data_IF_959114576198
#
_entry.id   IF_959114576198
#
_cell.length_a   1.000
_cell.length_b   1.000
_cell.length_c   1.000
_cell.angle_alpha   90.00
_cell.angle_beta   90.00
_cell.angle_gamma   90.00
#
_symmetry.space_group_name_H-M   'P 1'
#
loop_
_entity.id
_entity.type
_entity.pdbx_description
1 polymer ?
#
# COMPACT_ATOMS: atom_id res chain seq x y z
N UNK A 1 21.00 14.61 5.05
CA UNK A 1 20.03 14.17 5.30
C UNK A 1 18.95 14.64 4.67
N UNK A 2 18.20 14.42 3.57
CA UNK A 2 16.99 14.25 2.74
C UNK A 2 15.75 14.61 3.88
N UNK A 3 15.38 15.74 4.99
CA UNK A 3 14.49 16.19 5.93
C UNK A 3 13.12 16.43 5.35
N UNK A 4 12.37 15.39 5.72
CA UNK A 4 11.08 14.77 4.49
C UNK A 4 9.64 14.47 5.45
N UNK A 5 9.18 15.58 5.55
CA UNK A 5 8.12 15.69 6.41
C UNK A 5 7.11 15.29 5.72
N UNK A 6 5.78 14.52 6.66
CA UNK A 6 4.62 13.23 6.02
C UNK A 6 3.77 13.77 6.10
N UNK A 7 2.89 14.95 5.75
CA UNK A 7 1.23 14.43 6.05
C UNK A 7 0.30 13.35 6.02
N UNK A 8 0.49 12.68 6.60
CA UNK A 8 -0.07 11.13 6.97
C UNK A 8 -1.81 11.16 6.92
N UNK A 9 -2.25 12.32 6.30
CA UNK A 9 -3.74 12.54 6.19
C UNK A 9 -4.17 12.51 4.75
N UNK A 10 -2.80 12.94 4.05
CA UNK A 10 -2.91 12.98 2.60
C UNK A 10 -1.87 11.75 1.86
N UNK A 11 -0.89 11.58 2.28
CA UNK A 11 0.34 10.30 2.03
C UNK A 11 -0.18 9.19 2.81
N UNK A 12 -0.45 8.07 3.27
CA UNK A 12 -0.42 6.59 3.60
C UNK A 12 1.13 6.91 4.12
N UNK A 13 1.35 6.54 5.60
CA UNK A 13 2.39 5.81 6.02
C UNK A 13 3.00 4.77 5.67
N UNK A 14 3.80 4.80 5.10
CA UNK A 14 4.56 3.17 4.38
C UNK A 14 5.60 3.10 4.52
N UNK A 15 6.25 2.14 3.55
CA UNK A 15 7.92 1.99 3.31
C UNK A 15 7.91 1.18 2.44
N UNK A 16 9.18 0.91 1.20
CA UNK A 16 9.53 0.21 0.57
C UNK A 16 9.13 -1.46 1.07
N UNK A 17 8.63 -2.15 0.55
CA UNK A 17 8.29 -3.77 0.41
C UNK A 17 7.25 -3.88 1.50
N UNK A 18 6.31 -2.91 2.48
CA UNK A 18 5.55 -2.77 3.06
C UNK A 18 3.80 -3.36 2.88
N UNK A 19 3.30 -4.05 3.29
CA UNK A 19 1.78 -4.05 2.59
C UNK A 19 1.40 -3.24 4.31
N UNK A 20 2.03 -3.61 5.75
CA UNK A 20 1.19 -2.47 6.45
C UNK A 20 1.45 -0.70 5.99
N UNK A 21 0.38 0.05 6.90
CA UNK A 21 0.06 1.41 6.50
C UNK A 21 -0.61 1.79 7.32
N UNK A 22 -0.13 3.05 8.04
CA UNK A 22 -0.61 4.00 9.02
C UNK A 22 -1.23 5.10 8.06
N UNK A 23 -2.66 5.31 8.28
CA UNK A 23 -3.28 6.75 7.66
C UNK A 23 -3.97 7.52 9.04
N UNK A 24 -3.66 8.76 9.20
CA UNK A 24 -4.18 9.88 9.98
C UNK A 24 -5.70 10.38 9.41
N UNK A 25 -6.79 10.55 10.23
CA UNK A 25 -7.86 11.50 9.97
C UNK A 25 -7.86 12.77 10.45
N UNK A 26 -7.53 14.00 10.08
CA UNK A 26 -7.61 15.28 10.69
C UNK A 26 -8.88 15.36 11.42
N UNK A 27 -8.58 16.39 12.29
CA UNK A 27 -9.84 16.71 13.31
C UNK A 27 -10.47 18.41 12.33
N UNK A 28 -9.30 19.19 11.95
CA UNK A 28 -9.13 20.52 11.83
C UNK A 28 -8.86 20.72 10.25
N UNK A 29 -9.29 21.81 10.26
CA UNK A 29 -9.19 22.07 8.51
C UNK A 29 -7.58 22.19 7.98
N UNK A 30 -6.57 22.47 9.04
CA UNK A 30 -5.53 22.40 9.31
C UNK A 30 -4.50 21.70 8.99
N UNK A 31 -5.08 20.25 9.29
CA UNK A 31 -4.37 19.26 9.48
C UNK A 31 -3.61 18.91 10.50
N UNK A 32 -3.63 20.04 11.20
CA UNK A 32 -2.52 19.64 12.61
C UNK A 32 -3.01 19.05 14.33
N UNK A 33 -4.45 18.84 14.11
CA UNK A 33 -4.73 17.97 15.26
C UNK A 33 -5.57 16.84 15.04
N UNK A 34 -5.17 15.69 15.32
CA UNK A 34 -6.18 14.03 14.74
C UNK A 34 -6.31 13.14 15.96
N UNK A 35 -7.38 12.60 16.04
CA UNK A 35 -8.14 12.26 17.05
C UNK A 35 -8.00 10.33 16.78
N UNK A 36 -7.71 9.99 15.46
CA UNK A 36 -7.90 8.74 15.27
C UNK A 36 -6.52 8.51 13.99
N UNK A 37 -6.08 7.47 14.25
CA UNK A 37 -4.79 6.25 13.25
C UNK A 37 -5.53 5.43 12.77
N UNK A 38 -5.60 5.13 11.34
CA UNK A 38 -6.15 3.66 10.76
C UNK A 38 -5.20 2.79 10.63
N UNK A 39 -4.77 2.08 11.16
CA UNK A 39 -3.72 0.53 10.38
C UNK A 39 -4.66 0.08 9.56
N UNK A 40 -4.44 -0.30 8.11
CA UNK A 40 -4.02 -0.87 7.00
C UNK A 40 -3.11 -1.90 6.52
N UNK A 41 -3.70 -3.29 6.00
CA UNK A 41 -3.16 -3.96 5.07
C UNK A 41 -3.37 -4.07 4.14
N UNK A 42 -2.37 -3.85 3.28
CA UNK A 42 -2.67 -3.38 1.78
C UNK A 42 -2.90 -4.96 1.04
N UNK A 43 -2.41 -6.07 1.56
CA UNK A 43 -2.90 -7.35 0.88
C UNK A 43 -4.56 -7.42 0.59
N UNK A 44 -5.34 -6.92 1.47
CA UNK A 44 -6.39 -7.02 1.29
C UNK A 44 -7.32 -5.61 0.67
N UNK A 45 -8.28 -5.46 -0.20
CA UNK A 45 -9.10 -4.32 -0.53
C UNK A 45 -9.74 -3.41 -0.22
N UNK A 46 -9.94 -2.28 -0.57
CA UNK A 46 -10.98 -1.00 -0.19
C UNK A 46 -11.91 -1.51 1.59
N UNK A 47 -12.78 -1.56 2.13
CA UNK A 47 -12.77 -1.77 2.99
C UNK A 47 -12.60 -3.27 3.93
N UNK A 48 -11.81 -3.91 3.44
CA UNK A 48 -11.96 -5.06 3.85
C UNK A 48 -10.10 -4.48 4.72
N UNK A 49 -9.41 -3.79 3.79
CA UNK A 49 -7.87 -3.42 4.42
C UNK A 49 -7.79 -2.49 5.53
N UNK A 50 -8.77 -1.89 5.99
CA UNK A 50 -8.32 -1.69 7.49
C UNK A 50 -8.68 -2.52 8.45
N UNK A 51 -7.60 -2.62 9.34
CA UNK A 51 -7.69 -3.26 10.53
C UNK A 51 -8.46 -3.36 11.85
N UNK A 52 -7.32 -1.89 12.26
CA UNK A 52 -7.97 -1.24 13.50
C UNK A 52 -7.76 0.15 13.20
N UNK A 53 -8.76 0.85 13.51
CA UNK A 53 -8.62 2.48 14.12
C UNK A 53 -7.88 2.63 15.74
N UNK A 54 -6.87 3.46 15.92
CA UNK A 54 -6.13 3.76 16.98
C UNK A 54 -6.53 5.09 17.62
N UNK A 55 -6.59 5.12 18.67
CA UNK A 55 -6.93 6.46 19.61
C UNK A 55 -6.33 6.48 20.91
N UNK A 56 -5.86 7.88 21.35
CA UNK A 56 -5.13 7.69 22.55
C UNK A 56 -6.69 7.99 23.83
N UNK A 57 -5.95 7.55 24.50
CA UNK A 57 -6.56 6.93 25.62
C UNK A 57 -7.57 5.81 25.65
N UNK A 58 -7.85 5.05 26.89
CA UNK A 58 -8.86 4.01 27.02
C UNK A 58 -10.61 4.16 27.04
N UNK A 59 -10.82 5.54 28.36
CA UNK A 59 -12.21 5.62 28.36
C UNK A 59 -12.89 7.03 27.42
N UNK A 60 -12.12 7.97 27.39
CA UNK A 60 -12.00 9.28 26.48
C UNK A 60 -10.93 9.23 25.27
N UNK A 61 -11.61 9.17 24.30
CA UNK A 61 -10.92 9.85 22.87
C UNK A 61 -10.06 10.81 23.04
N UNK A 62 -8.94 11.08 23.24
CA UNK A 62 -7.64 12.14 23.47
C UNK A 62 -7.55 12.82 22.12
N UNK A 63 -7.32 14.09 21.55
CA UNK A 63 -6.58 15.08 21.00
C UNK A 63 -5.38 14.66 20.30
N UNK A 64 -4.27 14.55 19.49
CA UNK A 64 -3.14 14.81 19.38
C UNK A 64 -2.52 15.16 18.57
N UNK A 65 -1.29 15.38 18.17
CA UNK A 65 -0.56 16.20 17.19
C UNK A 65 -0.07 14.91 16.54
N UNK A 66 -0.11 15.04 15.16
CA UNK A 66 0.47 13.72 14.52
C UNK A 66 2.15 14.46 13.75
N UNK A 67 3.06 14.00 13.28
CA UNK A 67 4.28 13.83 12.60
C UNK A 67 4.91 12.85 12.02
N UNK A 68 5.04 13.04 11.06
CA UNK A 68 5.94 11.82 10.88
C UNK A 68 7.22 12.27 9.55
N UNK A 69 8.04 11.23 9.79
CA UNK A 69 9.00 11.48 8.50
C UNK A 69 9.13 10.07 7.97
N UNK A 70 9.92 9.48 6.65
CA UNK A 70 9.74 8.26 6.31
C UNK A 70 10.23 7.06 7.19
N UNK A 71 11.06 7.57 8.44
CA UNK A 71 11.52 6.18 9.69
C UNK A 71 10.56 5.75 10.55
N UNK A 72 9.26 6.84 10.73
CA UNK A 72 8.39 6.70 11.71
C UNK A 72 7.62 8.17 11.56
N UNK A 73 6.18 7.50 12.68
CA UNK A 73 4.99 8.66 12.90
C UNK A 73 5.28 9.02 14.46
N UNK A 74 4.89 10.04 14.75
CA UNK A 74 4.84 10.26 16.33
C UNK A 74 3.78 11.09 16.51
N UNK A 75 3.21 10.54 17.68
CA UNK A 75 1.96 11.11 18.32
C UNK A 75 2.09 11.75 19.62
N UNK A 76 1.47 12.69 19.56
CA UNK A 76 1.62 13.41 20.85
C UNK A 76 0.79 13.78 21.99
N UNK A 77 0.48 14.39 22.81
CA UNK A 77 -0.54 14.87 23.75
C UNK A 77 -0.38 15.39 25.13
N UNK A 78 -0.67 16.22 26.02
CA UNK A 78 -0.15 16.34 27.25
C UNK A 78 0.30 15.05 28.33
N UNK A 79 -0.31 14.10 27.94
CA UNK A 79 0.34 13.19 28.52
C UNK A 79 1.32 12.01 28.73
N UNK A 80 1.69 12.57 27.26
CA UNK A 80 2.89 11.79 26.39
C UNK A 80 2.97 11.77 25.35
N UNK A 81 3.85 10.88 24.64
CA UNK A 81 3.91 10.67 23.10
C UNK A 81 4.29 8.63 22.67
N UNK A 82 3.65 8.67 21.57
CA UNK A 82 4.22 7.32 20.97
C UNK A 82 4.86 7.42 19.67
N UNK A 83 5.84 6.68 19.11
CA UNK A 83 6.31 6.16 18.26
C UNK A 83 6.31 5.11 17.20
N UNK A 84 5.51 5.30 16.16
CA UNK A 84 4.72 4.17 15.50
C UNK A 84 5.76 3.84 14.23
N UNK A 85 6.30 2.96 13.72
CA UNK A 85 7.16 2.81 12.42
C UNK A 85 6.75 0.89 11.90
N UNK A 86 6.61 1.03 10.75
CA UNK A 86 6.71 -0.21 10.51
C UNK A 86 7.86 -0.80 10.32
N UNK A 87 8.31 -2.05 10.61
CA UNK A 87 9.48 -2.70 10.65
C UNK A 87 9.73 -3.50 10.00
N UNK A 88 9.27 -4.40 9.27
CA UNK A 88 9.01 -4.91 8.19
C UNK A 88 8.20 -5.28 7.17
N UNK A 89 7.91 -6.02 6.27
CA UNK A 89 6.71 -5.96 5.82
C UNK A 89 5.38 -5.95 5.84
N UNK A 90 4.73 -6.49 6.88
CA UNK A 90 3.66 -6.88 7.50
C UNK A 90 3.77 -6.54 9.09
N UNK A 91 4.66 -6.07 9.84
CA UNK A 91 4.64 -5.70 11.11
C UNK A 91 4.54 -4.06 11.47
N UNK A 92 3.95 -3.20 12.50
CA UNK A 92 3.70 -1.98 13.12
C UNK A 92 4.17 -2.41 14.42
N UNK A 93 5.02 -1.71 14.68
CA UNK A 93 5.81 -1.60 16.32
C UNK A 93 4.92 -0.16 16.68
N UNK A 94 5.07 -0.11 18.05
CA UNK A 94 4.17 0.95 18.96
C UNK A 94 5.20 0.85 19.95
N UNK A 95 5.77 1.76 20.48
CA UNK A 95 7.07 2.33 21.29
C UNK A 95 6.25 3.79 22.31
N UNK A 96 5.29 3.93 23.06
CA UNK A 96 4.63 4.62 23.97
C UNK A 96 5.21 5.19 25.16
N UNK A 97 4.96 6.49 25.38
CA UNK A 97 5.52 7.25 26.76
C UNK A 97 4.58 7.54 27.22
N UNK A 98 3.98 7.25 28.52
CA UNK A 98 2.84 7.85 28.79
C UNK A 98 1.63 8.25 28.35
N UNK A 99 1.11 7.29 27.48
CA UNK A 99 -0.01 7.30 26.11
C UNK A 99 -0.28 5.70 26.30
N UNK A 100 -1.77 5.95 26.97
CA UNK A 100 -2.32 4.35 26.84
C UNK A 100 -3.03 4.35 24.83
N UNK A 101 -3.11 3.51 24.53
CA UNK A 101 -3.69 3.32 23.79
C UNK A 101 -5.47 2.45 23.63
N UNK A 102 -6.37 2.79 22.68
CA UNK A 102 -7.43 1.88 22.68
C UNK A 102 -7.34 1.37 20.64
N UNK A 103 -7.34 -0.06 20.60
CA UNK A 103 -7.53 -0.34 19.26
C UNK A 103 -9.05 -0.67 19.14
N UNK A 104 -9.45 -0.33 18.30
CA UNK A 104 -10.83 -0.25 17.92
C UNK A 104 -10.67 -1.46 16.69
N UNK A 105 -11.26 -2.15 16.38
CA UNK A 105 -11.11 -3.29 15.51
C UNK A 105 -12.45 -2.76 14.21
N UNK A 106 -11.53 -2.80 13.15
CA UNK A 106 -12.37 -1.93 12.24
C UNK A 106 -13.51 -2.51 11.83
N UNK A 107 -13.60 -3.90 11.78
CA UNK A 107 -14.79 -4.74 11.52
C UNK A 107 -15.47 -5.41 12.49
N UNK A 108 -17.09 -4.83 12.30
CA UNK A 108 -18.04 -5.97 13.10
C UNK A 108 -17.41 -7.24 13.50
N UNK A 109 -16.98 -8.34 12.78
CA UNK A 109 -16.96 -9.30 12.66
C UNK A 109 -15.69 -10.27 13.27
N UNK A 110 -14.70 -8.97 13.46
CA UNK A 110 -13.28 -9.40 13.83
C UNK A 110 -13.25 -10.18 14.92
N UNK A 111 -13.09 -11.79 15.22
CA UNK A 111 -12.71 -11.65 16.94
C UNK A 111 -11.53 -12.51 17.34
N UNK A 112 -11.88 -12.57 18.48
CA UNK A 112 -9.93 -12.74 19.13
C UNK A 112 -10.05 -13.30 19.94
N UNK A 113 -8.14 -14.15 20.37
CA UNK A 113 -7.99 -14.82 21.42
C UNK A 113 -6.73 -14.51 22.07
N UNK A 114 -6.79 -15.07 23.30
CA UNK A 114 -5.56 -14.07 24.28
C UNK A 114 -4.89 -15.97 24.18
N UNK A 115 -3.43 -15.58 23.95
CA UNK A 115 -2.67 -16.63 23.83
C UNK A 115 -1.54 -16.16 25.29
N UNK A 116 -1.89 -16.49 26.67
CA UNK A 116 -1.38 -15.72 27.82
C UNK A 116 -1.14 -13.99 27.73
N UNK A 117 -0.71 -13.44 28.23
CA UNK A 117 -0.70 -12.04 29.00
C UNK A 117 -0.50 -11.51 28.22
N UNK A 118 0.75 -11.56 26.91
CA UNK A 118 1.59 -11.23 25.98
C UNK A 118 1.19 -11.25 24.53
N UNK A 119 -0.20 -11.69 24.34
CA UNK A 119 -0.51 -12.65 23.04
C UNK A 119 -1.50 -12.53 22.92
N UNK A 120 -1.83 -11.70 21.74
CA UNK A 120 -3.63 -11.61 21.76
C UNK A 120 -3.91 -11.40 19.79
N UNK A 121 -4.52 -12.10 19.29
CA UNK A 121 -4.51 -12.14 18.33
C UNK A 121 -6.09 -12.05 17.60
N UNK A 122 -6.05 -10.88 16.95
CA UNK A 122 -7.59 -10.88 15.78
C UNK A 122 -7.64 -11.82 15.02
N UNK A 123 -8.71 -11.80 14.48
CA UNK A 123 -9.46 -12.41 13.35
C UNK A 123 -9.87 -11.77 12.64
N UNK A 124 -9.97 -10.56 11.17
CA UNK A 124 -10.51 -9.47 10.56
C UNK A 124 -11.37 -10.87 9.71
N UNK A 125 -12.13 -9.97 8.99
CA UNK A 125 -12.89 -11.12 7.76
C UNK A 125 -12.20 -11.03 6.60
N UNK A 126 -11.71 -12.17 6.34
CA UNK A 126 -11.38 -12.56 4.66
C UNK A 126 -9.96 -13.10 5.47
N UNK A 127 -10.23 -13.77 6.39
CA UNK A 127 -8.86 -15.03 7.35
C UNK A 127 -7.52 -13.84 7.29
N UNK A 128 -7.79 -12.53 7.52
CA UNK A 128 -6.75 -11.86 8.14
C UNK A 128 -6.18 -11.77 9.48
N UNK A 129 -5.05 -12.26 10.13
CA UNK A 129 -4.62 -12.31 11.10
C UNK A 129 -4.18 -11.36 11.10
N UNK A 130 -4.02 -10.65 12.90
CA UNK A 130 -3.60 -9.43 12.77
C UNK A 130 -3.42 -9.90 14.84
N UNK A 131 -1.90 -9.75 15.12
CA UNK A 131 -1.62 -10.21 16.24
C UNK A 131 -0.68 -9.33 16.73
N UNK A 132 -1.12 -9.10 17.98
CA UNK A 132 -0.45 -8.06 19.01
C UNK A 132 0.34 -8.75 20.24
N UNK A 133 1.63 -8.60 20.03
CA UNK A 133 2.61 -8.93 21.27
C UNK A 133 3.24 -7.66 21.72
N UNK A 134 2.72 -7.89 23.36
CA UNK A 134 3.24 -7.26 24.53
C UNK A 134 4.69 -6.93 24.76
N UNK A 135 5.69 -6.60 24.73
CA UNK A 135 6.96 -6.42 25.16
C UNK A 135 6.79 -6.08 26.72
N UNK A 136 6.19 -4.57 26.66
CA UNK A 136 6.28 -4.04 27.80
C UNK A 136 4.56 -3.69 28.12
N UNK A 137 4.63 -3.43 28.92
CA UNK A 137 2.61 -2.74 29.37
C UNK A 137 1.83 -3.31 29.67
N UNK A 138 0.42 -3.59 29.13
CA UNK A 138 -0.52 -4.25 29.64
C UNK A 138 -1.67 -4.21 28.31
N UNK A 139 -2.15 -5.12 28.16
CA UNK A 139 -2.92 -5.76 27.17
C UNK A 139 -4.31 -5.97 27.34
N UNK A 140 -5.66 -5.65 27.15
CA UNK A 140 -6.92 -6.46 27.85
C UNK A 140 -8.31 -6.39 26.11
N UNK A 141 -8.52 -7.59 25.97
CA UNK A 141 -9.63 -7.37 25.02
C UNK A 141 -10.76 -6.58 25.85
N UNK A 142 -11.56 -6.07 25.07
CA UNK A 142 -12.99 -5.83 25.74
C UNK A 142 -13.80 -7.22 25.35
N UNK A 143 -15.05 -7.56 26.38
CA UNK A 143 -16.04 -8.31 26.10
C UNK A 143 -17.30 -7.52 25.76
N UNK A 144 -17.94 -7.16 24.90
CA UNK A 144 -19.11 -6.93 24.98
C UNK A 144 -19.99 -7.95 25.21
N UNK A 145 -21.07 -7.64 25.39
CA UNK A 145 -21.92 -8.93 25.92
C UNK A 145 -22.63 -9.18 24.75
N UNK A 146 -23.02 -10.55 25.11
CA UNK A 146 -23.87 -11.57 23.85
C UNK A 146 -25.29 -10.89 23.72
N UNK A 147 -25.52 -9.74 22.83
CA UNK A 147 -26.65 -9.57 22.73
C UNK A 147 -27.21 -9.53 21.12
N UNK A 148 -27.56 -10.72 20.23
CA UNK A 148 -27.86 -10.92 19.20
C UNK A 148 -26.98 -9.85 17.83
N UNK A 149 -25.93 -9.44 18.30
CA UNK A 149 -24.77 -8.84 17.94
C UNK A 149 -23.21 -8.74 17.51
N UNK A 150 -22.47 -8.93 16.85
CA UNK A 150 -21.17 -8.86 16.14
C UNK A 150 -20.34 -9.67 17.30
N UNK A 151 -19.18 -10.53 16.88
CA UNK A 151 -17.91 -11.01 17.75
C UNK A 151 -16.62 -9.70 18.15
N UNK A 152 -17.28 -8.34 17.91
CA UNK A 152 -16.15 -7.40 17.52
C UNK A 152 -15.08 -7.68 18.95
N UNK A 153 -13.65 -7.73 18.97
CA UNK A 153 -13.16 -7.55 20.02
C UNK A 153 -12.09 -5.93 19.54
N UNK A 154 -12.56 -5.23 20.46
CA UNK A 154 -11.56 -4.38 20.93
C UNK A 154 -10.22 -4.24 22.10
N UNK A 155 -9.65 -3.87 21.92
CA UNK A 155 -8.52 -4.13 22.69
C UNK A 155 -8.17 -2.56 23.36
N UNK A 156 -7.53 -2.27 24.59
CA UNK A 156 -7.36 -1.44 25.40
C UNK A 156 -5.39 -1.96 25.38
N UNK A 157 -4.62 -0.87 25.31
CA UNK A 157 -3.07 -1.01 25.73
C UNK A 157 -3.19 0.25 26.74
N UNK A 158 -2.39 -0.42 27.97
CA UNK A 158 -2.10 0.65 28.91
C UNK A 158 -0.89 0.14 29.29
N UNK A 159 0.04 1.50 29.37
CA UNK A 159 1.49 1.88 29.77
C UNK A 159 1.17 1.53 31.44
N UNK A 160 2.45 0.78 31.24
CA UNK A 160 3.00 0.26 32.73
C UNK A 160 4.20 0.98 33.01
N UNK A 161 4.15 1.35 34.44
CA UNK A 161 5.34 2.14 34.89
C UNK A 161 5.60 2.95 34.05
N UNK A 162 5.07 3.76 32.80
CA UNK A 162 4.86 4.60 31.77
C UNK A 162 5.10 4.65 30.73
N UNK A 163 5.00 2.88 30.13
CA UNK A 163 5.70 2.61 29.01
C UNK A 163 4.77 1.40 28.43
N UNK A 164 4.66 1.27 27.35
CA UNK A 164 4.18 0.90 26.41
C UNK A 164 4.54 -0.10 25.31
N UNK A 165 5.13 -0.73 24.90
CA UNK A 165 5.64 -1.13 24.09
C UNK A 165 5.31 -2.42 23.26
N UNK A 166 4.76 -2.67 21.92
CA UNK A 166 4.25 -3.69 21.36
C UNK A 166 4.35 -3.37 19.99
N UNK A 167 4.27 -5.06 19.60
CA UNK A 167 4.37 -5.32 17.75
C UNK A 167 3.30 -5.54 17.33
N UNK A 168 2.28 -5.19 16.26
CA UNK A 168 1.57 -5.76 15.15
C UNK A 168 1.86 -6.40 14.17
N UNK A 169 1.79 -7.44 14.48
CA UNK A 169 2.13 -8.81 12.68
C UNK A 169 0.84 -9.14 12.44
N UNK A 170 0.66 -8.54 11.02
CA UNK A 170 -0.73 -9.03 9.96
C UNK A 170 -0.46 -10.44 9.08
N UNK A 171 -0.85 -11.04 9.05
CA UNK A 171 -0.42 -11.78 7.76
C UNK A 171 -1.87 -13.07 7.40
N UNK A 172 -2.28 -13.57 6.01
CA UNK A 172 -3.41 -14.17 5.62
C UNK A 172 -3.74 -15.60 5.76
N UNK A 173 -2.35 -16.67 6.39
CA UNK A 173 -2.13 -17.38 6.41
C UNK A 173 -2.17 -18.01 7.62
N UNK A 174 -1.68 -17.56 8.55
CA UNK A 174 -1.23 -18.08 9.83
C UNK A 174 -0.77 -16.90 10.64
N UNK A 175 -1.25 -17.07 12.04
CA UNK A 175 -0.23 -15.64 13.00
C UNK A 175 1.43 -15.63 12.81
N UNK A 176 1.64 -14.96 12.31
CA UNK A 176 3.44 -14.52 12.38
C UNK A 176 3.83 -13.87 13.51
N UNK A 177 4.45 -14.70 13.79
CA UNK A 177 5.48 -15.16 14.76
C UNK A 177 6.22 -13.72 15.00
N UNK A 178 6.51 -13.46 16.48
CA UNK A 178 6.92 -12.35 16.90
C UNK A 178 8.41 -12.26 16.58
N UNK A 179 8.77 -11.07 15.25
CA UNK A 179 10.78 -11.07 14.93
C UNK A 179 11.04 -10.22 16.20
N UNK A 180 12.08 -11.36 16.59
CA UNK A 180 13.07 -10.74 17.67
C UNK A 180 14.60 -10.49 17.67
N UNK A 181 15.83 -9.46 18.20
CA UNK A 181 15.03 -8.80 18.96
C UNK A 181 14.48 -7.54 18.36
N UNK A 182 13.55 -6.75 18.70
CA UNK A 182 12.75 -5.60 18.33
C UNK A 182 13.64 -4.16 18.90
N UNK A 183 14.02 -3.03 17.95
CA UNK A 183 15.18 -2.09 18.68
C UNK A 183 14.45 -0.51 18.16
N UNK A 184 13.73 -0.11 18.62
CA UNK A 184 13.46 0.55 18.19
C UNK A 184 14.01 1.99 17.82
N UNK A 185 15.33 2.64 18.14
CA UNK A 185 16.23 3.53 17.30
C UNK A 185 17.23 2.70 16.59
N UNK A 186 17.49 1.21 16.61
CA UNK A 186 18.50 0.89 15.48
C UNK A 186 17.40 0.86 14.53
N UNK A 187 16.33 0.14 14.65
CA UNK A 187 14.86 -0.46 13.42
C UNK A 187 14.71 1.56 13.01
N UNK A 188 14.43 2.50 13.24
CA UNK A 188 14.28 3.63 12.60
C UNK A 188 15.58 4.37 11.88
N UNK A 189 16.74 3.83 12.53
CA UNK A 189 17.84 4.24 11.96
C UNK A 189 18.22 3.51 10.50
N UNK A 190 18.00 2.45 10.49
CA UNK A 190 18.07 1.42 9.31
C UNK A 190 16.62 1.66 8.28
N UNK A 191 15.49 1.86 8.85
CA UNK A 191 14.80 2.39 8.00
C UNK A 191 14.91 4.23 7.10
N UNK A 192 15.27 4.79 8.28
CA UNK A 192 15.89 6.10 7.29
C UNK A 192 17.29 6.08 6.35
N UNK A 193 17.96 5.11 6.69
CA UNK A 193 19.12 4.46 5.59
C UNK A 193 18.26 4.07 4.17
N UNK A 194 17.39 3.21 4.48
CA UNK A 194 17.18 2.37 3.51
C UNK A 194 16.38 3.59 2.45
N UNK A 195 15.52 4.99 3.35
CA UNK A 195 14.82 5.92 2.65
C UNK A 195 16.15 6.67 1.86
N UNK A 196 16.82 6.66 2.12
CA UNK A 196 18.32 7.63 1.63
C UNK A 196 18.55 7.13 0.81
N UNK A 197 19.22 6.01 0.87
CA UNK A 197 19.22 4.63 -0.38
C UNK A 197 18.65 4.98 -1.49
N UNK A 198 17.50 4.40 -1.44
CA UNK A 198 16.47 5.58 -2.76
C UNK A 198 16.52 6.91 -2.89
N UNK A 199 16.39 7.31 -2.10
CA UNK A 199 16.07 8.84 -2.24
C UNK A 199 17.62 9.25 -3.30
N UNK A 200 18.85 8.59 -3.17
CA UNK A 200 19.91 9.01 -3.90
C UNK A 200 19.76 8.23 -5.20
N UNK A 201 18.61 7.54 -5.96
CA UNK A 201 18.15 7.26 -7.15
C UNK A 201 17.23 8.53 -7.73
N UNK A 202 16.83 9.36 -6.79
CA UNK A 202 15.89 10.73 -7.59
C UNK A 202 17.09 11.51 -8.47
N UNK A 203 16.58 11.89 -9.73
CA UNK A 203 17.46 12.74 -10.24
C UNK A 203 17.87 13.81 -9.67
N UNK A 204 18.94 14.53 -10.36
CA UNK A 204 19.24 15.88 -10.36
C UNK A 204 18.51 17.30 -10.62
N UNK A 205 17.31 17.29 -10.22
CA UNK A 205 16.37 18.43 -10.72
C UNK A 205 17.36 19.51 -10.23
N UNK A 206 17.28 20.73 -11.08
CA UNK A 206 17.84 22.00 -10.89
C UNK A 206 16.82 22.61 -10.06
N UNK A 207 17.02 22.79 -8.82
CA UNK A 207 16.20 23.69 -7.36
C UNK A 207 15.39 24.73 -8.44
N UNK A 208 14.65 24.46 -7.54
CA UNK A 208 13.44 25.99 -8.51
C UNK A 208 13.30 26.53 -7.21
N UNK A 209 12.53 25.97 -5.99
CA UNK A 209 12.66 26.59 -5.25
C UNK A 209 12.28 25.75 -3.82
N UNK A 210 12.57 26.61 -2.70
CA UNK A 210 12.14 24.93 -1.74
C UNK A 210 10.90 24.50 -1.26
N UNK A 211 9.78 25.34 -1.98
CA UNK A 211 8.33 24.41 -1.97
C UNK A 211 8.24 22.88 -3.01
N UNK A 212 9.08 23.92 -3.87
CA UNK A 212 9.02 22.73 -5.08
C UNK A 212 9.95 21.66 -5.39
N UNK A 213 11.08 21.47 -4.21
CA UNK A 213 11.71 20.63 -4.06
C UNK A 213 11.50 20.02 -2.62
N UNK A 214 11.15 20.34 -1.31
CA UNK A 214 10.16 19.27 -0.85
C UNK A 214 8.67 18.62 -1.07
N UNK A 215 8.74 19.18 -2.48
CA UNK A 215 7.15 18.36 -3.03
C UNK A 215 7.80 17.40 -3.76
N UNK A 216 8.85 17.63 -4.72
CA UNK A 216 9.45 16.93 -4.92
C UNK A 216 10.25 15.66 -4.38
N UNK A 217 10.64 15.58 -3.32
CA UNK A 217 11.15 14.94 -2.30
C UNK A 217 10.02 13.46 -1.34
N UNK A 218 8.93 14.63 -1.20
CA UNK A 218 7.40 14.28 -1.18
C UNK A 218 6.99 12.95 -1.82
N UNK A 219 6.70 13.47 -3.21
CA UNK A 219 6.52 12.53 -3.67
C UNK A 219 7.37 11.25 -4.69
N UNK A 220 8.71 11.65 -4.69
CA UNK A 220 9.26 10.66 -4.37
C UNK A 220 9.48 9.47 -3.35
N UNK A 221 9.32 10.08 -1.78
CA UNK A 221 8.82 9.48 -0.61
C UNK A 221 7.40 8.53 -1.04
N UNK A 222 6.64 8.72 -1.98
CA UNK A 222 5.50 8.71 -1.95
C UNK A 222 5.59 7.26 -2.94
N UNK A 223 6.58 7.91 -4.30
CA UNK A 223 6.74 6.19 -4.75
C UNK A 223 7.45 5.25 -4.09
N UNK A 224 8.34 5.47 -3.20
CA UNK A 224 9.26 4.68 -2.10
C UNK A 224 7.93 3.65 -1.36
N UNK A 225 7.46 4.67 -0.89
CA UNK A 225 5.91 4.01 0.31
C UNK A 225 5.17 3.03 -0.91
N UNK A 226 4.72 3.35 -1.69
CA UNK A 226 3.75 2.40 -2.25
C UNK A 226 4.49 1.06 -3.23
N UNK A 227 5.85 0.77 -2.67
CA UNK A 227 6.77 -0.48 -3.50
C UNK A 227 5.92 -1.65 -2.50
N UNK A 228 5.76 -2.85 -2.83
CA UNK A 228 5.42 -4.22 -1.82
C UNK A 228 6.25 -5.25 -2.24
N UNK A 229 6.89 -6.06 -1.38
CA UNK A 229 7.37 -7.15 -1.30
C UNK A 229 6.76 -7.99 -2.44
N UNK A 230 7.68 -8.91 -3.64
CA UNK A 230 6.36 -10.39 -4.37
C UNK A 230 6.12 -11.00 -3.46
N UNK A 231 5.09 -11.30 -4.05
CA UNK A 231 4.75 -12.39 -3.08
C UNK A 231 2.95 -12.67 -3.87
N UNK A 232 2.58 -14.50 -3.91
CA UNK A 232 1.99 -14.57 -4.73
C UNK A 232 2.43 -14.40 -6.20
N UNK A 233 1.15 -13.74 -6.50
CA UNK A 233 1.17 -13.16 -8.25
C UNK A 233 1.74 -12.09 -8.41
N UNK A 234 2.72 -11.62 -7.61
CA UNK A 234 3.92 -10.52 -7.82
C UNK A 234 5.15 -11.32 -7.99
N UNK A 235 5.81 -11.27 -9.28
CA UNK A 235 6.66 -11.67 -9.79
C UNK A 235 8.21 -11.41 -8.71
N UNK A 236 7.74 -9.87 -9.30
CA UNK A 236 8.88 -9.05 -8.39
C UNK A 236 8.20 -8.71 -7.63
N UNK A 237 8.88 -7.25 -6.94
CA UNK A 237 8.49 -6.15 -5.78
C UNK A 237 7.57 -5.02 -6.85
N UNK A 238 6.62 -4.39 -6.24
CA UNK A 238 5.74 -3.85 -7.04
C UNK A 238 5.57 -2.95 -7.09
N UNK A 239 4.46 -1.68 -7.45
CA UNK A 239 4.08 -0.32 -7.09
C UNK A 239 2.46 -0.97 -7.15
N UNK A 240 2.10 -0.51 -6.05
CA UNK A 240 0.67 -0.20 -5.71
C UNK A 240 0.38 1.31 -5.95
N UNK A 241 -1.02 1.40 -6.78
CA UNK A 241 -1.61 2.55 -6.75
C UNK A 241 -2.01 3.34 -6.08
N UNK A 242 -2.34 2.98 -4.65
CA UNK A 242 -2.22 3.36 -2.96
C UNK A 242 -2.40 2.78 -2.02
N UNK A 243 -1.71 2.66 -1.52
CA UNK A 243 -1.70 1.82 -0.13
C UNK A 243 -2.84 1.86 0.69
N UNK A 244 -3.64 3.22 0.46
CA UNK A 244 -4.83 3.65 0.96
C UNK A 244 -6.65 3.19 1.01
N UNK A 245 -6.48 2.95 -0.72
CA UNK A 245 -7.78 2.92 -0.93
C UNK A 245 -7.77 1.33 -2.44
N UNK A 246 -6.82 2.11 -2.79
CA UNK A 246 -6.18 1.53 -4.38
C UNK A 246 -5.18 0.39 -3.95
N UNK A 247 -5.06 -0.66 -2.82
CA UNK A 247 -4.03 -1.55 -2.83
C UNK A 247 -4.12 -2.84 -4.09
N UNK A 248 -3.89 -2.33 -4.98
CA UNK A 248 -3.47 -2.91 -5.65
C UNK A 248 -2.68 -2.66 -7.21
N UNK A 249 -2.32 -3.49 -7.74
CA UNK A 249 -1.57 -2.95 -9.59
C UNK A 249 -2.73 -3.25 -10.64
N UNK A 250 -3.05 -2.51 -11.43
CA UNK A 250 -4.07 -2.43 -12.52
C UNK A 250 -3.38 -2.37 -13.90
N UNK A 251 -3.93 -2.51 -15.06
CA UNK A 251 -2.89 -3.10 -15.74
C UNK A 251 -2.83 -1.76 -17.27
N UNK A 252 -3.00 -0.67 -16.53
CA UNK A 252 -2.54 0.69 -17.28
C UNK A 252 -1.70 1.42 -16.41
N UNK A 253 -1.76 1.23 -15.37
CA UNK A 253 -1.23 2.65 -14.76
C UNK A 253 0.54 1.63 -14.23
N UNK A 254 0.68 0.74 -13.97
CA UNK A 254 1.95 0.23 -13.82
C UNK A 254 2.84 0.68 -15.33
N UNK A 255 1.83 1.32 -16.11
CA UNK A 255 2.86 1.45 -17.67
C UNK A 255 3.80 2.86 -17.20
N UNK A 256 2.55 3.87 -16.16
CA UNK A 256 3.40 5.03 -16.07
C UNK A 256 4.42 4.96 -14.87
N UNK A 257 4.09 4.08 -13.71
CA UNK A 257 5.04 3.90 -12.81
C UNK A 257 6.71 3.10 -13.43
N UNK A 258 6.08 2.55 -14.53
CA UNK A 258 7.95 1.96 -14.98
C UNK A 258 8.26 3.09 -15.57
N UNK A 259 7.75 4.05 -16.47
CA UNK A 259 8.29 5.63 -16.87
C UNK A 259 9.02 6.10 -15.54
N UNK A 260 8.08 6.02 -14.65
CA UNK A 260 8.71 7.33 -13.38
C UNK A 260 10.13 6.58 -13.20
N UNK A 261 9.95 5.33 -12.90
CA UNK A 261 11.58 4.55 -12.81
C UNK A 261 12.15 4.57 -13.25
N UNK A 262 11.88 4.75 -14.88
CA UNK A 262 13.15 4.97 -15.84
C UNK A 262 13.91 5.69 -15.88
N UNK A 263 13.20 7.03 -15.06
CA UNK A 263 14.11 8.18 -14.83
C UNK A 263 14.95 8.31 -13.82
N UNK A 264 15.12 7.25 -12.98
CA UNK A 264 16.18 6.71 -11.87
C UNK A 264 17.32 7.20 -12.19
N UNK A 265 18.42 7.83 -11.46
CA UNK A 265 19.88 8.12 -11.69
C UNK A 265 21.07 7.28 -12.05
N UNK A 266 20.97 6.03 -11.23
CA UNK A 266 21.70 4.56 -11.64
C UNK A 266 20.85 4.47 -12.80
N UNK A 267 21.44 3.83 -13.91
CA UNK A 267 20.75 3.52 -15.36
C UNK A 267 20.53 2.09 -14.87
N UNK A 268 21.52 1.23 -14.48
CA UNK A 268 21.31 -0.09 -14.41
C UNK A 268 19.91 -0.45 -13.50
N UNK A 269 19.90 0.41 -12.31
CA UNK A 269 18.45 0.44 -11.31
C UNK A 269 17.51 0.78 -12.17
N UNK A 270 17.32 1.93 -13.32
CA UNK A 270 16.42 2.33 -13.76
C UNK A 270 15.92 1.22 -14.63
N UNK A 271 16.61 0.74 -15.39
CA UNK A 271 16.26 -0.05 -16.20
C UNK A 271 15.83 -1.64 -15.59
N UNK A 272 16.06 -1.81 -14.64
CA UNK A 272 15.47 -3.10 -13.96
C UNK A 272 14.44 -3.06 -13.14
N UNK A 273 14.33 -1.53 -12.41
CA UNK A 273 12.94 -1.54 -12.02
C UNK A 273 11.82 -0.97 -13.11
N UNK A 274 12.38 -0.23 -14.12
CA UNK A 274 11.03 -0.09 -15.11
C UNK A 274 10.42 -1.02 -15.72
N UNK A 275 11.73 -1.95 -15.93
CA UNK A 275 11.49 -3.30 -16.64
C UNK A 275 10.20 -4.46 -15.90
N UNK A 276 10.63 -4.03 -14.50
CA UNK A 276 10.04 -4.96 -13.58
C UNK A 276 8.66 -5.01 -13.42
N UNK A 277 8.22 -3.18 -13.35
CA UNK A 277 6.89 -2.74 -13.16
C UNK A 277 6.18 -2.78 -14.71
N UNK A 278 6.51 -2.49 -16.22
CA UNK A 278 5.87 -3.08 -17.33
C UNK A 278 5.62 -4.09 -16.99
N UNK A 279 6.73 -5.39 -17.19
CA UNK A 279 6.44 -7.09 -17.09
C UNK A 279 5.54 -7.35 -16.23
N UNK A 280 4.86 -6.64 -15.40
CA UNK A 280 3.76 -7.23 -14.14
C UNK A 280 2.77 -7.92 -14.81
N UNK A 281 2.46 -7.07 -15.42
CA UNK A 281 0.55 -7.88 -16.14
C UNK A 281 0.77 -9.25 -16.70
N UNK A 282 2.60 -8.87 -17.66
CA UNK A 282 2.79 -10.14 -18.58
C UNK A 282 3.12 -11.55 -17.77
N UNK A 283 3.53 -11.65 -16.41
CA UNK A 283 3.62 -12.69 -16.08
C UNK A 283 2.22 -13.38 -15.55
N UNK A 284 1.34 -12.74 -15.90
CA UNK A 284 0.05 -13.49 -15.48
C UNK A 284 -0.96 -13.47 -16.25
N UNK A 285 -0.47 -12.90 -17.47
CA UNK A 285 -1.63 -12.75 -19.12
C UNK A 285 -1.97 -14.35 -18.95
N UNK A 286 -3.11 -14.13 -19.43
CA UNK A 286 -4.03 -15.32 -19.58
C UNK A 286 -3.44 -16.13 -21.12
N UNK A 287 -4.13 -17.12 -21.34
CA UNK A 287 -3.30 -17.63 -22.62
C UNK A 287 -3.35 -17.44 -24.37
N UNK A 288 -4.68 -16.70 -23.99
CA UNK A 288 -5.61 -15.59 -25.50
C UNK A 288 -4.91 -14.61 -25.29
N UNK A 289 -4.10 -13.89 -24.43
CA UNK A 289 -3.27 -12.67 -24.50
C UNK A 289 -4.11 -11.42 -23.55
N UNK A 290 -5.07 -11.86 -23.19
CA UNK A 290 -5.86 -10.89 -22.08
C UNK A 290 -4.86 -10.82 -20.67
N UNK A 291 -4.98 -9.14 -20.56
CA UNK A 291 -4.39 -8.46 -19.16
C UNK A 291 -5.58 -8.43 -18.42
N UNK A 292 -5.45 -8.65 -17.12
CA UNK A 292 -6.39 -8.29 -15.90
C UNK A 292 -6.41 -6.80 -15.56
N UNK A 293 -7.60 -6.68 -15.21
CA UNK A 293 -8.05 -5.26 -14.75
C UNK A 293 -7.41 -4.70 -13.71
N UNK A 294 -7.03 -5.69 -12.60
CA UNK A 294 -6.48 -5.65 -11.57
C UNK A 294 -6.11 -7.01 -10.91
N UNK A 295 -4.89 -6.78 -9.72
CA UNK A 295 -4.41 -7.61 -9.08
C UNK A 295 -3.74 -7.42 -7.76
N UNK A 296 -3.90 -8.38 -7.07
CA UNK A 296 -3.15 -8.16 -5.23
C UNK A 296 -2.72 -9.50 -5.18
N UNK A 297 -1.92 -9.94 -4.17
CA UNK A 297 -1.23 -10.91 -3.18
C UNK A 297 -2.69 -11.88 -3.00
N UNK A 298 -3.04 -12.99 -3.03
CA UNK A 298 -3.76 -13.39 -2.15
C UNK A 298 -5.56 -13.26 -2.52
N UNK A 299 -5.77 -12.48 -3.25
CA UNK A 299 -6.95 -11.67 -4.04
C UNK A 299 -7.43 -12.15 -4.77
N UNK A 300 -8.51 -12.26 -5.49
CA UNK A 300 -8.99 -12.45 -6.82
C UNK A 300 -8.43 -11.49 -7.32
N UNK A 301 -7.95 -12.38 -9.17
CA UNK A 301 -7.29 -11.39 -10.10
C UNK A 301 -8.59 -11.29 -10.53
N UNK A 302 -8.79 -9.84 -11.36
CA UNK A 302 -9.81 -9.28 -12.05
C UNK A 302 -9.47 -9.42 -13.58
N UNK A 303 -10.35 -10.47 -13.72
CA UNK A 303 -10.46 -10.82 -15.31
C UNK A 303 -11.78 -10.22 -16.12
N UNK A 304 -12.57 -9.82 -15.48
CA UNK A 304 -13.73 -9.56 -16.31
C UNK A 304 -14.06 -7.84 -16.93
N UNK A 305 -12.84 -7.44 -16.99
CA UNK A 305 -12.73 -5.71 -17.25
C UNK A 305 -10.88 -6.28 -17.14
N UNK A 306 -10.85 -5.11 -18.51
CA UNK A 306 -9.03 -4.66 -18.66
C UNK A 306 -8.62 -3.76 -18.70
N UNK A 307 -8.03 -3.03 -19.40
CA UNK A 307 -7.90 -1.67 -19.75
C UNK A 307 -7.17 -1.28 -20.87
N UNK A 308 -6.98 0.19 -20.96
CA UNK A 308 -6.42 0.91 -22.65
C UNK A 308 -4.93 -0.10 -23.17
N UNK A 309 -4.98 -0.13 -23.75
CA UNK A 309 -3.44 -1.42 -24.70
C UNK A 309 -2.34 -0.21 -24.57
N UNK A 310 -2.20 0.62 -23.63
CA UNK A 310 -0.94 1.42 -24.16
C UNK A 310 0.16 1.35 -23.40
N UNK A 311 0.54 -0.48 -23.83
CA UNK A 311 1.56 -1.21 -23.40
C UNK A 311 3.21 -0.93 -24.59
N UNK A 312 2.49 -0.89 -25.67
CA UNK A 312 2.98 -0.68 -26.87
C UNK A 312 3.92 0.02 -26.63
N UNK A 313 3.20 1.67 -26.30
CA UNK A 313 3.59 3.03 -26.12
C UNK A 313 4.73 3.20 -24.99
N UNK A 314 4.30 2.61 -23.99
CA UNK A 314 5.48 2.41 -22.81
C UNK A 314 6.75 1.85 -23.02
N UNK A 315 6.46 0.86 -23.64
CA UNK A 315 7.75 -0.27 -24.23
C UNK A 315 8.61 0.52 -24.97
N UNK A 316 8.19 1.52 -26.21
CA UNK A 316 8.72 2.29 -27.08
C UNK A 316 9.73 3.41 -26.12
N UNK A 317 8.60 3.54 -25.07
CA UNK A 317 9.40 4.49 -24.27
C UNK A 317 11.10 3.97 -23.46
N UNK A 318 10.45 3.28 -23.03
CA UNK A 318 11.50 2.58 -22.57
C UNK A 318 13.06 2.40 -23.87
N UNK A 319 12.46 1.90 -24.76
CA UNK A 319 13.69 1.27 -25.30
C UNK A 319 14.67 2.79 -26.46
N UNK A 320 13.73 4.06 -25.64
CA UNK A 320 14.38 4.87 -26.54
C UNK A 320 15.28 5.54 -24.77
N UNK A 321 15.20 5.25 -23.91
CA UNK A 321 16.08 5.10 -22.75
C UNK A 321 16.89 3.87 -22.42
N UNK A 322 17.00 3.02 -22.95
CA UNK A 322 17.69 1.62 -22.54
C UNK A 322 17.92 0.58 -23.51
N UNK A 323 19.32 -0.05 -23.62
CA UNK A 323 19.46 -1.21 -24.87
C UNK A 323 18.64 -2.26 -24.00
N UNK A 324 18.07 -3.43 -24.92
CA UNK A 324 17.72 -4.70 -24.63
C UNK A 324 18.19 -5.53 -25.59
N UNK A 325 18.41 -6.64 -25.18
CA UNK A 325 18.80 -7.61 -25.71
C UNK A 325 18.31 -8.28 -26.65
N UNK A 326 18.28 -9.09 -27.47
CA UNK A 326 17.44 -10.12 -28.75
C UNK A 326 16.38 -10.80 -27.64
N UNK A 327 16.81 -11.13 -26.12
CA UNK A 327 15.76 -12.27 -25.59
C UNK A 327 14.77 -11.58 -25.24
N UNK A 328 15.12 -10.36 -24.58
CA UNK A 328 14.23 -9.69 -23.85
C UNK A 328 12.89 -8.37 -24.47
N UNK A 329 13.70 -8.78 -25.88
CA UNK A 329 13.22 -8.09 -27.30
C UNK A 329 11.77 -9.05 -27.62
N UNK A 330 12.16 -9.95 -27.91
CA UNK A 330 11.59 -11.60 -28.31
C UNK A 330 10.58 -11.77 -27.07
N UNK A 331 10.94 -11.53 -25.94
CA UNK A 331 9.95 -11.91 -24.88
C UNK A 331 8.53 -11.02 -24.91
N UNK A 332 9.33 -9.59 -24.92
CA UNK A 332 8.26 -8.58 -25.31
C UNK A 332 7.29 -8.77 -26.33
N UNK A 333 8.22 -8.75 -27.32
CA UNK A 333 7.19 -9.11 -28.49
C UNK A 333 6.02 -9.79 -28.57
N UNK A 334 6.50 -11.43 -27.85
CA UNK A 334 5.65 -12.10 -27.64
C UNK A 334 4.23 -11.79 -26.97
N UNK A 335 4.91 -11.23 -25.76
CA UNK A 335 3.65 -10.23 -24.47
C UNK A 335 2.72 -9.25 -25.58
N UNK A 336 3.30 -8.54 -26.26
CA UNK A 336 2.30 -7.77 -26.86
C UNK A 336 1.34 -8.28 -28.26
N UNK A 337 2.06 -9.22 -28.58
CA UNK A 337 1.54 -9.59 -29.76
C UNK A 337 0.14 -10.50 -29.24
N UNK A 338 0.22 -11.35 -28.24
CA UNK A 338 -0.99 -11.78 -27.59
C UNK A 338 -1.90 -10.61 -27.39
N UNK A 339 -1.38 -9.86 -26.76
CA UNK A 339 -2.45 -8.58 -26.06
C UNK A 339 -3.28 -7.79 -27.42
N UNK A 340 -2.59 -7.91 -28.22
CA UNK A 340 -2.57 -6.82 -29.67
C UNK A 340 -4.16 -7.79 -30.50
N UNK A 341 -3.19 -8.93 -29.94
CA UNK A 341 -4.38 -10.02 -31.00
C UNK A 341 -5.59 -10.44 -30.26
N UNK A 342 -5.55 -10.15 -29.10
CA UNK A 342 -6.68 -10.40 -28.05
C UNK A 342 -7.85 -9.31 -28.29
N UNK A 343 -7.20 -7.77 -28.58
CA UNK A 343 -7.70 -6.96 -28.36
C UNK A 343 -8.80 -6.81 -30.21
N UNK A 344 -8.01 -7.20 -30.97
CA UNK A 344 -8.49 -7.21 -32.24
C UNK A 344 -9.04 -8.77 -32.65
N UNK A 345 -9.23 -10.04 -31.64
CA UNK A 345 -9.94 -11.16 -32.08
C UNK A 345 -11.23 -10.82 -31.34
N UNK A 346 -11.04 -10.83 -29.97
CA UNK A 346 -12.21 -10.70 -28.65
C UNK A 346 -12.65 -9.43 -28.54
N UNK A 347 -12.45 -8.27 -28.35
CA UNK A 347 -12.65 -6.52 -28.52
C UNK A 347 -13.38 -6.18 -29.86
N UNK A 348 -13.70 -6.67 -30.73
CA UNK A 348 -14.55 -5.96 -32.01
C UNK A 348 -15.41 -7.10 -31.78
N UNK A 349 -16.76 -6.22 -31.92
CA UNK A 349 -18.12 -7.33 -31.80
C UNK A 349 -18.73 -6.67 -32.47
N UNK A 350 -18.59 -5.62 -33.75
CA UNK A 350 -19.21 -5.47 -34.96
C UNK A 350 -18.35 -6.04 -36.30
N UNK A 351 -17.19 -6.17 -35.56
CA UNK A 351 -16.05 -7.32 -36.80
C UNK A 351 -15.32 -6.06 -37.97
N UNK A 352 -15.41 -4.12 -37.70
CA UNK A 352 -15.18 -3.27 -38.38
C UNK A 352 -13.82 -3.13 -38.47
N UNK A 353 -12.97 -3.97 -37.29
CA UNK A 353 -11.83 -3.61 -37.24
C UNK A 353 -11.40 -2.46 -36.35
N UNK A 354 -12.52 -1.86 -35.29
CA UNK A 354 -12.12 -0.79 -34.43
C UNK A 354 -11.93 -1.37 -32.87
N UNK A 355 -11.20 -1.79 -32.09
CA UNK A 355 -11.76 -2.53 -30.59
C UNK A 355 -12.54 -1.48 -30.08
N UNK A 356 -14.03 -1.93 -29.31
CA UNK A 356 -14.75 -1.77 -28.19
C UNK A 356 -14.35 -1.89 -27.38
N UNK A 357 -15.02 -0.46 -26.08
CA UNK A 357 -14.56 -1.13 -24.71
C UNK A 357 -16.14 -1.37 -24.55
N UNK A 358 -16.75 -2.58 -23.65
CA UNK A 358 -17.46 -3.15 -22.85
C UNK A 358 -18.54 -1.60 -22.24
N UNK A 359 -17.89 -1.41 -21.14
CA UNK A 359 -18.48 -1.05 -20.22
C UNK A 359 -16.92 0.60 -19.86
N UNK A 360 -17.60 1.57 -19.42
CA UNK A 360 -16.57 3.13 -18.94
C UNK A 360 -15.21 2.26 -17.95
N UNK A 361 -15.40 1.10 -17.42
CA UNK A 361 -14.33 0.46 -16.65
C UNK A 361 -13.36 0.12 -17.19
N UNK A 362 -13.49 -0.43 -18.67
CA UNK A 362 -12.28 -1.04 -19.28
C UNK A 362 -11.67 0.09 -20.36
N UNK A 363 -12.65 1.44 -20.20
CA UNK A 363 -11.48 2.55 -21.02
C UNK A 363 -10.90 3.00 -20.05
N UNK A 364 -11.34 3.23 -18.74
CA UNK A 364 -10.45 3.35 -17.56
C UNK A 364 -10.71 4.80 -17.19
N UNK A 365 -12.27 5.42 -17.42
CA UNK A 365 -13.18 6.26 -17.33
C UNK A 365 -14.18 5.57 -17.04
N UNK A 366 -14.25 5.39 -15.69
CA UNK A 366 -15.47 4.68 -15.48
C UNK A 366 -16.66 5.34 -14.98
N UNK A 367 -16.76 6.34 -14.99
CA UNK A 367 -17.80 7.28 -14.92
C UNK A 367 -17.68 8.44 -16.08
N UNK A 368 -17.65 7.91 -17.29
CA UNK A 368 -17.63 8.41 -18.52
C UNK A 368 -19.02 9.02 -18.80
N UNK A 369 -19.50 9.72 -19.55
CA UNK A 369 -21.05 9.88 -20.17
C UNK A 369 -21.07 9.61 -21.49
N UNK A 370 -19.89 9.15 -21.98
CA UNK A 370 -20.14 8.80 -23.03
C UNK A 370 -20.95 6.59 -23.35
N UNK A 371 -20.61 6.48 -21.98
CA UNK A 371 -21.20 4.97 -21.94
C UNK A 371 -23.02 5.49 -21.53
N UNK A 372 -23.30 6.84 -21.29
CA UNK A 372 -24.80 7.16 -21.31
C UNK A 372 -25.59 7.10 -22.44
N UNK A 373 -24.99 6.54 -23.70
CA UNK A 373 -25.53 6.27 -25.07
C UNK A 373 -25.71 4.68 -25.02
N UNK A 374 -24.72 3.56 -24.05
CA UNK A 374 -24.48 2.79 -24.39
C UNK A 374 -23.62 2.00 -24.36
N UNK A 375 -23.70 0.10 -24.32
CA UNK A 375 -22.21 0.14 -24.44
C UNK A 375 -21.36 -0.29 -25.52
N UNK A 376 -20.25 -1.08 -25.62
CA UNK A 376 -19.36 -1.51 -26.57
C UNK A 376 -19.32 -0.02 -26.95
N UNK A 377 -18.43 0.99 -26.80
CA UNK A 377 -18.47 2.06 -26.97
C UNK A 377 -17.05 2.34 -27.68
N UNK A 378 -16.96 2.71 -29.08
CA UNK A 378 -15.36 2.67 -29.46
C UNK A 378 -15.00 3.96 -29.82
N UNK A 379 -13.78 4.24 -30.24
CA UNK A 379 -13.42 5.61 -30.35
C UNK A 379 -13.40 5.90 -32.30
N UNK A 380 -13.68 7.16 -32.16
CA UNK A 380 -13.72 7.09 -34.22
C UNK A 380 -12.65 6.97 -34.26
#
# INVERSE_FOLDING_TARGET
>A
MYNTAIDISHIPFSRYGAYATIVATPVDEDHTTFNELTLIYAKRRGDLSPIYKVTVGINEKQEFICTADPGSVTIKNDNGYAILYIRDDDSIVIDSTGLDLHFESYHQWAYGSEFGPNKFCLKAPQGTFATTYILSGKATFLLYPPSNKPLKRDMNLECIDGKLHLCLTMSLKNPKDLPDPIDTEKDIADIKKEWETFALQMQDLKSVDEKTDAFTLLTWYNIWSSFVRADDVYKRDSMLMSKKVMSSVWSWDHCFNALAMAHCKDKAFAKQKAFDQFAAPFWIQAEKGILPDMWNPDERTGWGITKPPIHGWCFSKLMDMFEFDEEELKTVYTWLKKWTEWWTEYSDTDLDGIPDYPIGCDSGWDNSTLFDIGYFVETP
#
